data_IF_110488138729
#
_entry.id   IF_110488138729
#
_cell.length_a   1.000
_cell.length_b   1.000
_cell.length_c   1.000
_cell.angle_alpha   90.00
_cell.angle_beta   90.00
_cell.angle_gamma   90.00
#
_symmetry.space_group_name_H-M   'P 1'
#
loop_
_entity.id
_entity.type
_entity.pdbx_description
1 polymer ?
#
# COMPACT_ATOMS: atom_id res chain seq x y z
N UNK A 1 -3.07 -14.35 -0.82
CA UNK A 1 -1.32 -13.55 -0.43
C UNK A 1 -1.54 -13.56 1.07
N UNK A 2 -0.41 -14.09 1.95
CA UNK A 2 -0.76 -13.92 3.53
C UNK A 2 0.29 -12.52 3.77
N UNK A 3 -0.67 -11.65 3.77
CA UNK A 3 0.26 -10.06 4.07
C UNK A 3 0.37 -9.95 5.57
N UNK A 4 1.66 -11.08 5.75
CA UNK A 4 2.30 -11.02 7.39
C UNK A 4 3.45 -9.63 7.60
N UNK A 5 3.46 -9.15 6.38
CA UNK A 5 4.13 -7.63 6.61
C UNK A 5 3.67 -6.60 7.13
N UNK A 6 2.29 -6.49 7.05
CA UNK A 6 1.87 -5.41 7.98
C UNK A 6 1.54 -5.87 9.27
N UNK A 7 2.13 -7.13 9.82
CA UNK A 7 2.48 -7.18 11.36
C UNK A 7 4.40 -7.15 11.73
N UNK A 8 4.69 -6.90 10.48
CA UNK A 8 6.27 -7.06 10.78
C UNK A 8 7.17 -5.76 10.89
N UNK A 9 6.56 -4.75 9.92
CA UNK A 9 7.08 -3.17 9.91
C UNK A 9 6.07 -2.30 11.02
N UNK A 10 6.15 -2.56 12.20
CA UNK A 10 5.60 -1.28 13.12
C UNK A 10 6.16 0.03 13.20
N UNK A 11 5.22 1.07 13.39
CA UNK A 11 5.41 2.25 12.75
C UNK A 11 7.01 3.48 13.30
N UNK A 12 7.89 2.61 12.69
CA UNK A 12 9.22 3.37 13.13
C UNK A 12 9.89 4.72 12.18
N UNK A 13 9.91 5.89 12.26
CA UNK A 13 10.47 6.28 11.45
C UNK A 13 11.62 6.67 11.16
N UNK A 14 12.34 5.70 11.32
CA UNK A 14 13.98 5.53 10.62
C UNK A 14 14.77 5.39 9.35
N UNK A 15 14.01 5.69 8.53
CA UNK A 15 14.32 6.07 7.30
C UNK A 15 14.72 4.88 6.45
N UNK A 16 14.12 3.75 7.10
CA UNK A 16 14.85 2.62 6.42
C UNK A 16 14.60 2.51 5.00
N UNK A 17 15.83 1.43 4.09
CA UNK A 17 15.70 1.22 3.11
C UNK A 17 15.37 0.20 2.75
N UNK A 18 14.23 -0.93 3.46
CA UNK A 18 13.41 -1.81 3.25
C UNK A 18 12.54 -2.06 2.21
N UNK A 19 11.99 -1.00 1.28
CA UNK A 19 11.48 -0.81 0.01
C UNK A 19 12.52 -1.02 -0.94
N UNK A 20 13.79 -0.93 -1.07
CA UNK A 20 14.64 -0.76 -1.90
C UNK A 20 15.58 -1.93 -1.41
N UNK A 21 14.89 -2.71 -0.24
CA UNK A 21 15.68 -4.06 -0.27
C UNK A 21 14.64 -5.01 -1.04
N UNK A 22 13.52 -4.77 -0.64
CA UNK A 22 12.42 -5.70 -1.31
C UNK A 22 12.32 -5.36 -2.77
N UNK A 23 12.53 -4.06 -2.93
CA UNK A 23 12.82 -4.24 -4.79
C UNK A 23 13.95 -5.22 -5.23
N UNK A 24 15.08 -4.35 -5.06
CA UNK A 24 16.28 -5.58 -4.68
C UNK A 24 16.40 -6.59 -4.55
N UNK A 25 15.39 -7.43 -3.95
CA UNK A 25 15.11 -8.97 -4.05
C UNK A 25 13.96 -9.47 -4.75
N UNK A 26 12.86 -8.73 -4.86
CA UNK A 26 12.48 -9.59 -6.43
C UNK A 26 12.98 -9.36 -7.42
N UNK A 27 13.48 -7.74 -7.91
CA UNK A 27 13.87 -8.22 -9.06
C UNK A 27 14.96 -9.06 -9.43
N UNK A 28 16.00 -9.09 -8.57
CA UNK A 28 16.85 -10.31 -8.34
C UNK A 28 16.37 -11.85 -8.61
N UNK A 29 15.02 -12.17 -7.63
CA UNK A 29 14.47 -13.43 -7.42
C UNK A 29 13.74 -13.73 -8.61
N UNK A 30 12.99 -13.21 -9.49
CA UNK A 30 12.31 -12.52 -10.37
C UNK A 30 13.02 -12.61 -11.88
N UNK A 31 14.18 -12.33 -12.22
CA UNK A 31 15.18 -11.65 -12.88
C UNK A 31 14.49 -10.95 -14.06
N UNK A 32 14.30 -9.63 -12.95
CA UNK A 32 13.22 -8.68 -14.25
C UNK A 32 14.28 -7.79 -14.75
N UNK A 33 14.74 -7.90 -15.81
CA UNK A 33 15.41 -7.28 -16.36
C UNK A 33 15.06 -5.93 -16.80
N UNK A 34 16.78 -5.47 -15.94
CA UNK A 34 16.13 -3.90 -15.79
C UNK A 34 16.86 -2.97 -16.88
N UNK A 35 17.80 -3.81 -17.84
CA UNK A 35 18.03 -3.35 -19.09
C UNK A 35 18.81 -2.06 -18.99
N UNK A 36 18.73 -0.76 -20.01
CA UNK A 36 19.03 0.43 -19.37
C UNK A 36 18.35 1.30 -18.96
N UNK A 37 16.75 1.31 -18.46
CA UNK A 37 16.25 1.78 -17.76
C UNK A 37 16.35 1.44 -16.07
N UNK A 38 17.07 0.66 -16.07
CA UNK A 38 17.34 0.47 -14.38
C UNK A 38 16.09 -0.25 -13.90
N UNK A 39 16.60 -1.05 -12.86
CA UNK A 39 15.78 -1.93 -11.54
C UNK A 39 14.00 -1.16 -11.25
N UNK A 40 13.96 0.25 -11.06
CA UNK A 40 12.82 1.16 -10.45
C UNK A 40 11.69 0.99 -11.62
N UNK A 41 12.30 1.23 -13.34
CA UNK A 41 11.11 0.94 -14.31
C UNK A 41 11.06 -0.53 -14.58
N UNK A 42 11.65 -1.93 -14.13
CA UNK A 42 12.08 -3.27 -14.44
C UNK A 42 10.44 -3.65 -13.50
N UNK A 43 10.65 -2.80 -12.24
CA UNK A 43 9.92 -3.68 -11.34
C UNK A 43 8.38 -3.13 -11.75
N UNK A 44 8.54 -1.95 -12.19
CA UNK A 44 7.08 -0.97 -12.25
C UNK A 44 6.15 -2.10 -12.98
N UNK A 45 7.22 -2.17 -14.66
CA UNK A 45 6.12 -3.24 -15.67
C UNK A 45 6.12 -4.51 -15.49
N UNK A 46 6.75 -5.22 -14.79
CA UNK A 46 7.05 -6.74 -14.77
C UNK A 46 6.44 -7.41 -13.37
N UNK A 47 6.46 -6.30 -12.29
CA UNK A 47 6.12 -6.92 -11.05
C UNK A 47 4.38 -7.25 -11.08
N UNK A 48 4.19 -8.14 -10.13
CA UNK A 48 2.81 -8.68 -10.10
C UNK A 48 1.87 -7.43 -9.02
N UNK A 49 0.99 -6.98 -9.29
CA UNK A 49 -0.06 -6.84 -8.21
C UNK A 49 0.38 -6.92 -6.59
N UNK A 50 0.83 -7.86 -6.55
CA UNK A 50 0.89 -8.19 -4.74
C UNK A 50 2.50 -7.97 -4.67
N UNK A 51 3.16 -7.54 -5.46
CA UNK A 51 4.81 -7.50 -5.62
C UNK A 51 4.77 -5.54 -5.43
N UNK A 52 3.92 -5.13 -6.36
CA UNK A 52 3.53 -3.83 -5.94
C UNK A 52 3.07 -2.91 -4.93
N UNK A 53 1.77 -3.63 -3.94
CA UNK A 53 1.39 -2.76 -3.27
C UNK A 53 2.23 -3.28 -1.92
N UNK A 54 2.74 -4.51 -1.96
CA UNK A 54 3.54 -4.99 -0.89
C UNK A 54 4.44 -3.83 -0.91
N UNK A 55 5.66 -3.42 -2.07
CA UNK A 55 6.49 -2.73 -2.48
C UNK A 55 6.03 -1.02 -1.80
N UNK A 56 4.66 -0.33 -2.10
CA UNK A 56 3.84 0.80 -1.77
C UNK A 56 3.72 0.98 -0.41
N UNK A 57 2.83 -0.16 0.11
CA UNK A 57 3.16 -0.11 1.71
C UNK A 57 4.10 -0.20 2.70
N UNK A 58 5.07 -1.05 1.97
CA UNK A 58 6.71 -0.65 2.61
C UNK A 58 7.04 0.81 2.61
N UNK A 59 7.06 1.22 1.56
CA UNK A 59 7.90 2.44 1.28
C UNK A 59 6.93 3.75 1.45
N UNK A 60 5.34 3.74 1.79
CA UNK A 60 4.44 4.62 2.45
C UNK A 60 4.80 4.58 4.32
N UNK A 61 4.95 3.73 4.71
CA UNK A 61 5.26 3.27 5.87
C UNK A 61 6.79 3.42 6.50
N UNK A 62 7.91 3.82 5.32
CA UNK A 62 9.23 4.42 5.53
C UNK A 62 9.00 5.55 5.77
N UNK A 63 8.34 6.20 5.38
CA UNK A 63 7.93 7.87 5.07
C UNK A 63 6.48 8.12 4.62
N UNK A 64 5.56 8.47 6.13
CA UNK A 64 4.27 8.36 5.83
C UNK A 64 3.78 10.02 5.53
N UNK A 65 4.74 10.96 5.47
CA UNK A 65 4.80 12.62 4.68
C UNK A 65 4.55 12.29 3.17
N UNK A 66 5.95 11.61 2.64
CA UNK A 66 5.97 11.19 1.30
C UNK A 66 5.60 9.93 0.99
N UNK A 67 4.26 10.12 0.19
CA UNK A 67 3.36 9.33 -0.28
C UNK A 67 2.85 9.17 -1.91
N UNK A 68 3.44 10.32 -2.60
CA UNK A 68 3.41 10.58 -3.91
C UNK A 68 4.03 8.98 -4.31
N UNK A 69 5.13 8.66 -4.53
CA UNK A 69 5.15 7.51 -4.88
C UNK A 69 4.70 6.42 -4.52
N UNK A 70 4.85 5.86 -3.23
CA UNK A 70 3.91 5.02 -2.82
C UNK A 70 2.50 5.00 -3.60
N UNK A 71 1.55 5.77 -3.94
CA UNK A 71 0.65 5.94 -4.44
C UNK A 71 1.06 5.58 -5.76
N UNK A 72 1.69 6.08 -6.74
CA UNK A 72 1.64 5.91 -8.05
C UNK A 72 1.53 4.08 -8.32
N UNK A 73 2.81 3.79 -7.39
CA UNK A 73 2.77 1.97 -7.03
C UNK A 73 1.50 1.25 -7.13
N UNK A 74 0.78 2.35 -5.76
CA UNK A 74 -0.33 1.46 -5.03
C UNK A 74 -1.49 1.23 -6.73
N UNK A 75 -1.65 2.33 -7.32
CA UNK A 75 -2.14 2.57 -8.71
C UNK A 75 -2.07 1.83 -9.64
N UNK A 76 -0.46 1.01 -9.82
CA UNK A 76 0.09 -0.23 -11.09
C UNK A 76 -0.53 -1.62 -10.20
N UNK A 77 -0.70 -1.52 -8.52
CA UNK A 77 -1.46 -2.34 -8.56
C UNK A 77 -2.73 -2.33 -8.48
N UNK A 78 -3.32 -1.87 -8.33
CA UNK A 78 -4.75 -1.89 -8.57
C UNK A 78 -5.77 -1.79 -10.10
N UNK A 79 -4.56 -1.34 -10.98
CA UNK A 79 -4.91 -1.99 -12.88
C UNK A 79 -4.54 -3.18 -13.11
N UNK A 80 -3.52 -3.94 -12.20
CA UNK A 80 -3.11 -5.49 -12.59
C UNK A 80 -3.97 -6.10 -11.82
N UNK A 81 -5.13 -5.82 -10.28
CA UNK A 81 -5.56 -6.48 -9.75
C UNK A 81 -7.14 -5.58 -8.98
N UNK A 82 -7.82 -5.48 -9.90
CA UNK A 82 -9.11 -4.14 -9.03
C UNK A 82 -9.57 -4.73 -8.30
N UNK A 83 -9.99 -6.08 -8.23
CA UNK A 83 -10.99 -6.94 -7.48
C UNK A 83 -10.60 -7.48 -6.31
N UNK A 84 -9.02 -7.59 -6.22
CA UNK A 84 -8.63 -7.59 -4.59
C UNK A 84 -8.74 -6.98 -3.29
N UNK A 85 -9.29 -7.51 -2.25
CA UNK A 85 -9.80 -6.52 -0.96
C UNK A 85 -8.15 -5.70 -0.26
N UNK A 86 -6.93 -7.01 -0.73
CA UNK A 86 -5.57 -6.10 -0.10
C UNK A 86 -5.33 -5.04 -1.18
N UNK A 87 -5.91 -5.32 -2.36
CA UNK A 87 -5.02 -3.96 -2.77
C UNK A 87 -5.29 -2.90 -2.78
N UNK A 88 -7.22 -2.85 -2.91
CA UNK A 88 -7.51 -1.77 -2.58
C UNK A 88 -7.79 -1.19 -0.96
N UNK A 89 -7.86 -1.67 -0.20
CA UNK A 89 -7.69 -1.23 1.42
C UNK A 89 -5.84 -0.69 1.64
N UNK A 90 -5.22 -1.37 0.98
CA UNK A 90 -3.89 -0.71 1.40
C UNK A 90 -3.55 0.78 0.44
N UNK A 91 -4.15 0.44 -1.01
CA UNK A 91 -4.17 1.59 -1.83
C UNK A 91 -4.85 2.33 -1.48
N UNK A 92 -6.03 2.61 -0.48
CA UNK A 92 -7.16 3.34 0.17
C UNK A 92 -6.31 3.84 1.30
N UNK A 93 -5.41 3.15 2.26
CA UNK A 93 -5.10 3.63 3.16
C UNK A 93 -3.47 5.09 3.07
N UNK A 94 -3.12 4.18 1.02
CA UNK A 94 -1.89 5.08 1.16
C UNK A 94 -2.36 6.97 0.26
N UNK A 95 -3.42 6.36 -0.36
CA UNK A 95 -4.41 8.03 -0.44
C UNK A 95 -4.90 8.31 0.74
N UNK A 96 -5.41 7.91 1.57
CA UNK A 96 -5.55 8.65 3.02
C UNK A 96 -4.68 9.00 4.07
N UNK A 97 -3.41 8.98 4.05
CA UNK A 97 -2.37 9.23 4.51
C UNK A 97 -1.93 10.33 3.66
N UNK A 98 -1.74 10.50 2.56
CA UNK A 98 -1.90 11.87 1.68
C UNK A 98 -2.86 12.93 1.78
N UNK A 99 -3.94 12.37 2.21
CA UNK A 99 -5.45 13.55 2.37
C UNK A 99 -5.42 13.94 3.75
N UNK A 100 -4.27 13.08 4.39
CA UNK A 100 -4.22 13.74 6.12
C UNK A 100 -3.35 14.65 6.08
N UNK A 101 -2.71 14.94 5.06
CA UNK A 101 -1.67 15.91 5.13
C UNK A 101 -2.28 17.00 4.81
N UNK A 102 -3.05 17.01 3.80
CA UNK A 102 -3.64 17.99 3.60
C UNK A 102 -5.35 18.56 4.50
N UNK A 103 -4.91 17.98 5.48
CA UNK A 103 -6.13 18.20 6.45
C UNK A 103 -7.70 17.39 5.71
N UNK A 104 -7.96 16.89 5.28
CA UNK A 104 -8.76 15.85 4.54
C UNK A 104 -9.30 14.75 5.14
N UNK A 105 -9.12 14.65 6.73
CA UNK A 105 -9.22 13.80 7.33
C UNK A 105 -10.97 13.07 7.38
N UNK A 106 -11.99 13.74 7.18
CA UNK A 106 -13.09 12.93 7.12
C UNK A 106 -12.93 12.99 5.45
N UNK A 107 -12.85 12.78 4.55
CA UNK A 107 -12.95 12.53 3.27
C UNK A 107 -11.93 11.61 2.98
N UNK A 108 -11.58 11.72 3.77
CA UNK A 108 -10.13 10.42 3.75
C UNK A 108 -10.86 8.71 4.09
N UNK A 109 -11.38 9.01 5.64
CA UNK A 109 -12.09 7.89 6.08
C UNK A 109 -13.58 7.69 5.27
N UNK A 110 -14.24 8.30 5.07
CA UNK A 110 -15.83 8.11 4.25
C UNK A 110 -14.86 7.29 2.59
N UNK A 111 -14.07 7.73 2.18
CA UNK A 111 -13.83 7.25 0.86
C UNK A 111 -12.76 5.54 1.19
N UNK A 112 -12.14 5.86 2.48
CA UNK A 112 -11.84 3.87 2.68
C UNK A 112 -12.97 3.35 3.23
N UNK A 113 -13.85 3.92 4.14
CA UNK A 113 -14.91 2.78 4.35
C UNK A 113 -15.88 2.67 3.39
N UNK A 114 -15.76 3.23 2.60
CA UNK A 114 -16.68 2.63 0.93
C UNK A 114 -15.76 1.66 0.93
N UNK A 115 -14.49 1.54 0.49
CA UNK A 115 -13.34 0.02 0.43
C UNK A 115 -14.35 -0.80 1.10
N UNK A 116 -14.10 -0.70 2.43
CA UNK A 116 -13.82 -2.11 3.55
C UNK A 116 -15.45 -2.51 3.37
N UNK A 117 -16.27 -1.67 2.76
CA UNK A 117 -17.69 -2.40 2.65
C UNK A 117 -18.57 -2.86 1.69
N UNK A 118 -17.23 -2.42 0.45
CA UNK A 118 -17.32 -3.29 -0.39
C UNK A 118 -17.31 -5.13 -0.93
N UNK A 119 -18.26 -5.74 -0.81
CA UNK A 119 -18.42 -6.97 -0.51
C UNK A 119 -18.41 -7.55 -2.17
N UNK A 120 -18.52 -6.75 -2.95
CA UNK A 120 -17.75 -7.00 -4.63
C UNK A 120 -16.70 -7.43 -4.27
N UNK A 121 -15.23 -6.99 -3.57
CA UNK A 121 -14.25 -7.39 -3.89
C UNK A 121 -14.19 -8.57 -2.78
N UNK A 122 -12.67 -9.27 -3.49
CA UNK A 122 -12.52 -11.12 -2.85
C UNK A 122 -11.50 -10.58 -1.74
N UNK A 123 -11.71 -11.28 -1.02
CA UNK A 123 -11.54 -11.29 0.54
C UNK A 123 -10.27 -12.06 0.75
N UNK A 124 -8.68 -11.11 -0.06
CA UNK A 124 -7.80 -12.03 0.07
C UNK A 124 -6.65 -11.33 1.54
N UNK A 125 -7.09 -10.22 2.11
CA UNK A 125 -6.79 -10.30 3.58
C UNK A 125 -6.96 -10.58 4.29
N UNK A 126 -5.82 -10.72 5.16
CA UNK A 126 -6.31 -12.00 6.71
C UNK A 126 -6.70 -10.99 7.35
N UNK A 127 -7.95 -11.37 8.25
CA UNK A 127 -8.65 -10.64 9.35
C UNK A 127 -8.16 -9.49 10.13
N UNK A 128 -6.95 -10.01 10.90
CA UNK A 128 -5.94 -9.30 11.61
C UNK A 128 -5.50 -8.21 10.75
N UNK A 129 -4.81 -8.36 9.51
CA UNK A 129 -4.50 -7.41 9.01
C UNK A 129 -5.60 -6.10 8.79
N UNK A 130 -6.60 -6.99 8.35
CA UNK A 130 -7.95 -5.83 8.08
C UNK A 130 -7.72 -5.06 8.96
N UNK A 131 -8.11 -4.91 9.94
CA UNK A 131 -8.67 -5.01 11.29
C UNK A 131 -7.47 -3.49 11.66
N UNK A 132 -6.09 -3.98 11.80
CA UNK A 132 -5.57 -2.66 12.30
C UNK A 132 -5.57 -1.63 10.82
N UNK A 133 -5.42 -2.06 9.77
CA UNK A 133 -5.37 -0.89 8.85
C UNK A 133 -6.69 -0.08 9.18
N UNK A 134 -8.06 -0.66 9.35
CA UNK A 134 -9.29 -0.03 9.77
C UNK A 134 -8.97 0.73 10.88
N UNK A 135 -8.75 0.01 12.10
CA UNK A 135 -8.68 0.43 13.30
C UNK A 135 -7.70 2.10 13.40
N UNK A 136 -6.93 2.19 12.71
CA UNK A 136 -6.09 3.35 12.14
C UNK A 136 -6.77 4.55 11.52
N UNK A 137 -7.27 3.88 10.25
CA UNK A 137 -8.44 4.99 9.91
C UNK A 137 -9.50 5.55 10.59
N UNK A 138 -9.72 4.71 11.38
CA UNK A 138 -10.64 5.03 11.97
C UNK A 138 -10.85 5.98 13.60
N UNK A 139 -9.46 5.33 13.74
CA UNK A 139 -9.14 6.45 15.10
C UNK A 139 -8.35 8.06 14.64
N UNK A 140 -8.01 8.20 13.21
CA UNK A 140 -7.83 9.65 12.33
C UNK A 140 -9.07 10.31 11.89
N UNK A 141 -10.02 9.32 11.50
CA UNK A 141 -11.49 9.89 11.19
C UNK A 141 -12.22 10.34 12.28
N UNK A 142 -11.88 10.18 13.75
CA UNK A 142 -12.84 10.00 14.65
C UNK A 142 -14.11 11.02 15.30
N UNK A 143 -13.31 12.31 14.54
CA UNK A 143 -14.13 13.56 14.69
C UNK A 143 -14.76 13.39 13.61
N UNK A 144 -15.16 12.82 12.70
CA UNK A 144 -15.42 13.19 11.25
C UNK A 144 -17.44 12.60 12.03
N UNK A 145 -18.14 13.52 12.36
CA UNK A 145 -19.53 13.43 12.36
C UNK A 145 -20.29 13.92 10.61
#
# INVERSE_FOLDING_TARGET
>A
MKLAIINAIGWSNNGTKRSEAFLNFVVKTKKYNAGINGKSIAFKWNATADELICFAYIRAMEDYFDVIYPNEIAQLALQKNPNSLAVNLISGLIKAQGLFLLNEWCYAATQFNSIEKNTLLTADLRTDGKNIICEYIQSMGTNCK
#
